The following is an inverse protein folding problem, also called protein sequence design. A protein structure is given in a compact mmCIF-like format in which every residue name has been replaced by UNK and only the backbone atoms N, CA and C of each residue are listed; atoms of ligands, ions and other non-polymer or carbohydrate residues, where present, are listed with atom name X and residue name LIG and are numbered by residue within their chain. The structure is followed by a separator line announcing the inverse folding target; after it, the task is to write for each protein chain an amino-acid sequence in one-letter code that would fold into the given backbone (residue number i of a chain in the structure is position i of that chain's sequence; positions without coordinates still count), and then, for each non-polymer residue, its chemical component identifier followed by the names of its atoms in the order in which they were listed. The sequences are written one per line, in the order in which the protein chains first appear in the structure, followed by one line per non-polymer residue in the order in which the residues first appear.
data_IF_392443273826
#
_entry.id   IF_392443273826
#
_cell.length_a   1.000
_cell.length_b   1.000
_cell.length_c   1.000
_cell.angle_alpha   90.00
_cell.angle_beta   90.00
_cell.angle_gamma   90.00
#
_symmetry.space_group_name_H-M   'P 1'
#
loop_
_entity.id
_entity.type
_entity.pdbx_description
1 polymer ?
#
# COMPACT_ATOMS: atom_id res chain seq x y z
N UNK A 1 17.58 11.26 -22.09
CA UNK A 1 16.93 9.59 -21.68
C UNK A 1 16.52 8.77 -21.12
N UNK A 2 17.66 7.89 -20.68
CA UNK A 2 17.51 7.12 -19.74
C UNK A 2 16.77 7.25 -18.24
N UNK A 3 17.08 8.74 -18.24
CA UNK A 3 16.20 8.87 -16.61
C UNK A 3 15.11 8.73 -16.70
N UNK A 4 14.53 9.11 -18.07
CA UNK A 4 13.04 9.13 -18.27
C UNK A 4 12.60 7.92 -18.23
N UNK A 5 12.82 6.60 -19.05
CA UNK A 5 12.43 5.45 -19.25
C UNK A 5 12.88 4.28 -17.97
N UNK A 6 13.83 5.25 -16.90
CA UNK A 6 13.60 4.52 -15.87
C UNK A 6 12.57 5.07 -14.57
N UNK A 7 12.50 6.59 -14.83
CA UNK A 7 11.00 6.95 -13.99
C UNK A 7 9.73 6.28 -14.50
N UNK A 8 9.55 6.30 -16.06
CA UNK A 8 8.48 5.48 -16.40
C UNK A 8 8.17 4.12 -16.13
N UNK A 9 9.53 2.94 -16.04
CA UNK A 9 8.90 2.02 -15.76
C UNK A 9 8.51 1.94 -13.66
N UNK A 10 9.56 2.88 -13.40
CA UNK A 10 9.00 2.52 -11.91
C UNK A 10 7.32 3.21 -11.71
N UNK A 11 6.82 4.27 -12.50
CA UNK A 11 5.55 4.68 -12.35
C UNK A 11 4.90 3.37 -12.54
N UNK A 12 4.89 2.73 -13.88
CA UNK A 12 4.06 2.13 -14.00
C UNK A 12 4.08 0.60 -13.17
N UNK A 13 5.23 0.22 -12.10
CA UNK A 13 5.77 -0.74 -11.71
C UNK A 13 4.66 -0.26 -10.33
N UNK A 14 4.70 1.12 -9.80
CA UNK A 14 4.39 1.17 -8.51
C UNK A 14 2.85 1.35 -8.66
N UNK A 15 2.15 1.99 -9.99
CA UNK A 15 1.13 1.86 -10.23
C UNK A 15 0.41 -0.03 -10.02
N UNK A 16 0.77 -0.34 -10.67
CA UNK A 16 0.73 -2.32 -10.71
C UNK A 16 0.36 -2.76 -9.12
N UNK A 17 1.66 -1.88 -8.40
CA UNK A 17 1.55 -2.35 -7.26
C UNK A 17 0.38 -1.83 -5.80
N UNK A 18 -0.13 -0.51 -6.51
CA UNK A 18 -0.73 0.14 -5.57
C UNK A 18 -2.17 -0.36 -6.10
N UNK A 19 -2.24 -0.89 -7.42
CA UNK A 19 -3.51 -2.10 -7.53
C UNK A 19 -3.75 -2.92 -6.83
N UNK A 20 -2.07 -3.58 -6.39
CA UNK A 20 -2.30 -4.52 -5.85
C UNK A 20 -2.54 -4.73 -4.99
N UNK A 21 -2.33 -3.74 -3.93
CA UNK A 21 -2.37 -3.76 -2.68
C UNK A 21 -4.07 -3.60 -2.24
N UNK A 22 -4.72 -2.47 -3.28
CA UNK A 22 -6.29 -2.36 -3.45
C UNK A 22 -6.72 -3.86 -3.80
N UNK A 23 -6.60 -4.49 -4.85
CA UNK A 23 -7.50 -5.73 -5.03
C UNK A 23 -7.46 -6.75 -3.71
N UNK A 24 -6.18 -6.55 -2.65
CA UNK A 24 -6.04 -8.03 -1.42
C UNK A 24 -6.79 -6.73 -0.42
N UNK A 25 -6.82 -5.85 -0.24
CA UNK A 25 -8.04 -5.05 0.50
C UNK A 25 -9.10 -5.01 -0.21
N UNK A 26 -9.91 -4.81 -0.94
CA UNK A 26 -10.94 -5.46 -1.50
C UNK A 26 -11.65 -6.46 -1.16
N UNK A 27 -10.63 -7.70 -1.39
CA UNK A 27 -10.55 -8.85 -0.86
C UNK A 27 -10.76 -9.05 0.49
N UNK A 28 -10.13 -8.43 1.43
CA UNK A 28 -10.35 -8.35 2.67
C UNK A 28 -11.55 -7.63 3.31
N UNK A 29 -11.85 -6.59 2.88
CA UNK A 29 -13.84 -6.40 3.06
C UNK A 29 -14.48 -7.26 2.51
N UNK A 30 -13.87 -7.61 1.03
CA UNK A 30 -15.70 -8.82 1.01
C UNK A 30 -15.36 -9.67 2.13
N UNK A 31 -14.46 -10.72 2.84
CA UNK A 31 -14.14 -11.47 3.75
C UNK A 31 -14.62 -11.51 4.91
N UNK A 32 -14.72 -10.24 5.47
CA UNK A 32 -14.79 -9.76 6.58
C UNK A 32 -15.76 -8.63 6.55
N UNK A 33 -16.92 -8.45 5.78
CA UNK A 33 -18.15 -8.01 5.52
C UNK A 33 -19.17 -8.13 6.68
N UNK A 34 -19.34 -9.87 7.43
CA UNK A 34 -19.87 -9.57 8.40
C UNK A 34 -19.75 -8.98 9.67
N UNK A 35 -18.35 -9.53 9.58
CA UNK A 35 -18.01 -8.93 10.77
C UNK A 35 -18.02 -7.22 10.78
N UNK A 36 -17.33 -6.51 10.13
CA UNK A 36 -18.07 -4.80 9.34
C UNK A 36 -19.27 -4.52 9.54
N UNK A 37 -20.28 -5.30 9.16
CA UNK A 37 -21.71 -5.16 9.49
C UNK A 37 -22.30 -5.12 11.08
N UNK A 38 -21.52 -6.20 11.60
CA UNK A 38 -21.73 -6.48 13.38
C UNK A 38 -21.30 -5.11 14.36
N UNK A 39 -20.29 -5.02 13.46
CA UNK A 39 -19.08 -3.51 14.49
C UNK A 39 -20.07 -2.81 14.18
N UNK A 40 -20.52 -2.16 12.66
CA UNK A 40 -21.24 -0.77 12.70
C UNK A 40 -22.66 -0.59 13.54
N UNK A 41 -23.19 -2.28 13.28
CA UNK A 41 -24.30 -2.71 14.21
C UNK A 41 -24.54 -2.04 15.85
N UNK A 42 -23.26 -2.41 16.23
CA UNK A 42 -23.21 -2.44 17.87
C UNK A 42 -22.69 -0.66 17.87
N UNK A 43 -22.86 0.28 16.77
CA UNK A 43 -22.19 1.19 16.86
C UNK A 43 -21.23 1.73 16.69
N UNK A 44 -20.20 1.26 15.75
CA UNK A 44 -19.15 1.72 15.33
C UNK A 44 -19.21 3.25 14.12
N UNK A 45 -18.15 3.87 14.66
CA UNK A 45 -18.33 5.13 13.81
C UNK A 45 -17.87 4.75 11.92
N UNK A 46 -18.61 4.91 11.27
CA UNK A 46 -18.05 4.95 9.79
C UNK A 46 -16.53 5.40 9.72
N UNK A 47 -16.15 6.68 10.40
CA UNK A 47 -14.69 6.80 10.69
C UNK A 47 -13.71 5.87 11.12
N UNK A 48 -14.41 5.33 12.30
CA UNK A 48 -13.53 3.93 12.69
C UNK A 48 -12.50 2.79 12.05
N UNK A 49 -14.22 2.78 10.74
CA UNK A 49 -14.00 1.58 10.10
C UNK A 49 -12.93 2.17 8.94
N UNK A 50 -12.92 3.69 8.19
CA UNK A 50 -12.13 4.08 7.39
C UNK A 50 -11.19 4.17 7.64
N UNK A 51 -10.46 4.49 9.23
CA UNK A 51 -9.18 4.90 9.61
C UNK A 51 -8.39 3.35 9.62
N UNK A 52 -9.24 2.26 10.30
CA UNK A 52 -8.51 0.90 10.29
C UNK A 52 -7.90 0.29 8.85
N UNK A 53 -8.56 0.26 7.95
CA UNK A 53 -8.23 0.05 6.44
C UNK A 53 -7.42 0.49 5.95
N UNK A 54 -7.36 2.28 6.26
CA UNK A 54 -6.01 3.00 5.91
C UNK A 54 -5.08 2.55 6.72
N UNK A 55 -4.89 2.36 7.71
CA UNK A 55 -3.50 2.30 8.84
C UNK A 55 -3.01 0.60 8.16
N UNK A 56 -4.29 0.09 7.97
CA UNK A 56 -3.91 -1.68 7.54
C UNK A 56 -2.63 -1.60 6.21
N UNK A 57 -3.71 -0.79 4.94
CA UNK A 57 -3.12 0.04 3.81
C UNK A 57 -1.42 0.67 4.15
N UNK A 58 -1.82 1.82 4.55
CA UNK A 58 -0.17 2.34 5.06
C UNK A 58 0.80 1.42 5.89
N UNK A 59 0.50 0.25 6.78
CA UNK A 59 1.34 -0.38 7.16
C UNK A 59 1.74 -1.57 5.69
N UNK A 60 0.75 -1.90 5.18
CA UNK A 60 1.50 -2.91 4.44
C UNK A 60 2.89 -2.11 3.30
N UNK A 61 2.24 -0.80 3.05
CA UNK A 61 3.03 -0.43 2.02
C UNK A 61 4.26 0.18 2.75
N UNK A 62 4.02 0.40 4.00
CA UNK A 62 5.74 1.20 4.85
C UNK A 62 6.31 -0.33 4.52
N UNK A 63 6.04 -1.48 5.19
CA UNK A 63 6.71 -2.80 4.90
C UNK A 63 7.13 -3.28 3.93
N UNK A 64 6.84 -2.74 2.27
CA UNK A 64 7.06 -3.09 1.13
C UNK A 64 7.67 -2.25 0.64
N UNK A 65 7.99 -0.80 1.56
CA UNK A 65 8.78 0.17 1.17
C UNK A 65 9.95 -0.01 1.37
N UNK A 66 9.88 -0.72 2.90
CA UNK A 66 11.49 -0.99 3.66
C UNK A 66 11.81 -1.95 2.88
N UNK A 67 10.80 -3.13 2.48
CA UNK A 67 11.73 -4.35 1.70
C UNK A 67 12.55 -3.63 0.63
N UNK A 68 11.83 -3.32 -0.05
CA UNK A 68 12.09 -2.40 -1.59
C UNK A 68 13.27 -1.67 -1.17
N UNK A 69 13.40 -0.86 -0.34
CA UNK A 69 14.41 0.52 0.04
C UNK A 69 15.84 -0.91 0.53
N UNK A 70 15.48 -1.63 1.22
CA UNK A 70 16.66 -2.56 1.10
C UNK A 70 17.39 -3.98 0.35
N UNK A 71 16.23 -4.35 -0.49
CA UNK A 71 16.76 -5.07 -1.63
C UNK A 71 17.41 -3.56 -2.78
N UNK A 72 16.50 -2.77 -2.93
CA UNK A 72 17.24 -1.73 -4.13
C UNK A 72 18.80 -0.79 -3.08
N UNK A 73 19.10 -1.28 -2.39
CA UNK A 73 20.26 -0.79 -1.61
C UNK A 73 21.00 -2.15 -1.85
N UNK A 74 21.08 -3.63 -1.91
CA UNK A 74 21.45 -4.11 -1.87
C UNK A 74 21.47 -4.87 -3.69
N UNK A 75 20.88 -4.62 -4.48
CA UNK A 75 21.34 -4.45 -5.69
C UNK A 75 22.25 -3.18 -5.81
N UNK A 76 22.16 -2.90 -6.04
CA UNK A 76 22.90 -1.46 -5.90
C UNK A 76 24.33 -1.54 -5.94
N UNK A 77 24.41 -1.80 -4.53
CA UNK A 77 25.73 -2.45 -4.35
C UNK A 77 26.34 -3.44 -4.80
N UNK A 78 25.72 -4.62 -4.77
CA UNK A 78 25.98 -5.53 -6.03
C UNK A 78 26.76 -5.23 -7.16
N UNK A 79 26.17 -4.37 -8.33
CA UNK A 79 26.27 -3.89 -9.23
C UNK A 79 27.21 -2.81 -9.39
N UNK A 80 27.77 -2.10 -8.17
CA UNK A 80 28.86 -1.32 -7.74
C UNK A 80 30.25 -2.32 -7.97
N UNK A 81 29.75 -3.28 -7.04
CA UNK A 81 31.02 -4.30 -6.86
C UNK A 81 31.26 -4.71 -8.01
N UNK A 82 30.67 -5.01 -8.98
CA UNK A 82 30.56 -6.13 -10.14
C UNK A 82 31.21 -5.41 -11.55
N UNK A 83 30.71 -3.82 -11.73
CA UNK A 83 31.05 -2.88 -12.71
C UNK A 83 31.81 -2.25 -12.58
N UNK A 84 32.84 -1.72 -10.84
CA UNK A 84 33.94 -0.93 -10.56
C UNK A 84 33.10 0.41 -10.74
N UNK A 85 31.64 0.31 -10.33
CA UNK A 85 31.63 1.81 -10.56
C UNK A 85 31.14 2.41 -9.03
N UNK A 86 31.05 3.36 -9.02
CA UNK A 86 31.02 3.86 -7.51
C UNK A 86 29.48 4.94 -7.30
N UNK A 87 29.00 3.86 -7.14
CA UNK A 87 27.08 3.90 -7.05
C UNK A 87 27.38 4.72 -5.15
N UNK A 88 26.56 5.91 -4.79
CA UNK A 88 25.91 6.30 -3.40
C UNK A 88 24.68 6.03 -3.46
N UNK A 89 24.31 5.79 -2.34
CA UNK A 89 22.92 5.42 -2.11
C UNK A 89 22.13 6.57 -0.84
N UNK A 90 22.20 7.92 -1.39
CA UNK A 90 21.73 8.84 0.06
C UNK A 90 20.59 8.44 0.42
N UNK A 91 20.69 8.31 2.13
CA UNK A 91 19.83 8.81 3.04
C UNK A 91 18.33 8.84 2.28
N UNK A 92 18.53 10.31 2.00
CA UNK A 92 17.72 10.54 1.26
C UNK A 92 16.74 10.38 0.65
N UNK A 93 17.10 9.86 -0.43
CA UNK A 93 16.42 9.00 -1.37
C UNK A 93 15.96 7.65 -0.54
N UNK A 94 16.59 7.34 -0.22
CA UNK A 94 16.14 6.14 1.12
C UNK A 94 14.64 6.27 1.59
N UNK A 95 14.60 7.45 2.51
CA UNK A 95 13.97 8.26 3.25
C UNK A 95 12.12 8.55 2.29
N UNK A 96 12.76 9.37 1.27
CA UNK A 96 11.78 9.99 0.40
C UNK A 96 10.64 8.78 -0.18
N UNK A 97 11.74 7.32 -0.81
CA UNK A 97 11.29 5.83 -1.10
C UNK A 97 10.25 5.63 -0.26
N UNK A 98 10.34 5.53 0.82
CA UNK A 98 9.87 4.96 2.17
C UNK A 98 8.36 5.81 2.54
N UNK A 99 8.70 7.19 2.22
CA UNK A 99 7.53 8.20 2.48
C UNK A 99 6.56 8.29 1.40
N UNK A 100 7.32 8.18 -0.21
CA UNK A 100 6.34 8.13 -1.37
C UNK A 100 5.70 6.60 -1.18
N UNK A 101 6.13 5.56 -0.84
CA UNK A 101 5.36 4.30 -0.99
C UNK A 101 4.56 3.91 -0.18
N UNK A 102 4.21 4.92 1.25
CA UNK A 102 3.73 5.15 2.27
C UNK A 102 2.12 5.68 1.65
N UNK A 103 2.63 7.11 1.11
CA UNK A 103 1.58 8.10 0.16
C UNK A 103 1.08 7.07 -0.68
N UNK A 104 1.09 6.26 -1.71
CA UNK A 104 0.88 5.56 -2.36
C UNK A 104 -0.12 4.46 -1.90
N UNK A 105 0.04 3.80 -0.84
CA UNK A 105 -0.59 3.29 0.06
C UNK A 105 -1.98 3.94 0.52
N UNK A 106 -1.69 4.49 1.14
CA UNK A 106 -3.12 5.58 1.57
C UNK A 106 -3.68 5.77 -0.05
N UNK A 107 -3.00 6.48 -0.93
CA UNK A 107 -3.74 6.78 -2.08
C UNK A 107 -4.90 5.33 -2.76
N UNK A 108 -4.30 4.16 -3.21
CA UNK A 108 -4.98 2.93 -3.29
C UNK A 108 -5.94 2.19 -1.98
N UNK A 109 -5.26 2.42 -0.66
CA UNK A 109 -6.25 2.31 0.46
C UNK A 109 -7.30 3.19 0.28
N UNK A 110 -7.51 4.01 -0.04
CA UNK A 110 -8.62 4.79 -0.03
C UNK A 110 -9.73 4.37 -0.15
N UNK A 111 -10.01 4.11 -1.52
CA UNK A 111 -11.17 2.84 -1.90
C UNK A 111 -11.84 2.19 -1.42
N UNK A 112 -11.30 1.06 -0.91
CA UNK A 112 -11.63 -0.12 -0.43
C UNK A 112 -12.25 0.27 1.35
N UNK A 113 -10.84 1.11 1.68
CA UNK A 113 -11.50 1.64 3.19
C UNK A 113 -13.08 2.48 3.17
N UNK A 114 -12.95 3.18 2.15
CA UNK A 114 -14.40 3.89 1.60
C UNK A 114 -15.51 2.95 1.78
N UNK A 115 -15.21 1.81 0.67
CA UNK A 115 -16.24 1.10 0.17
C UNK A 115 -16.44 -0.13 2.26
N UNK A 116 -15.74 -0.14 3.05
CA UNK A 116 -16.06 -1.29 4.07
C UNK A 116 -16.56 -0.19 4.90
N UNK A 117 -16.46 1.11 5.25
CA UNK A 117 -16.58 2.06 5.86
C UNK A 117 -18.58 2.11 5.62
N UNK A 118 -18.96 2.03 4.54
CA UNK A 118 -20.01 2.22 4.14
C UNK A 118 -21.19 1.24 3.80
N UNK A 119 -20.96 -0.28 4.17
CA UNK A 119 -21.34 -1.10 4.20
C UNK A 119 -23.07 -0.82 4.83
N UNK A 120 -23.85 -1.34 4.57
CA UNK A 120 -25.24 -1.30 5.17
C UNK A 120 -25.18 -2.38 6.25
N UNK A 121 -25.40 -2.57 7.74
CA UNK A 121 -25.53 -3.56 8.79
C UNK A 121 -26.37 -4.98 8.17
N UNK A 122 -27.33 -4.26 7.80
CA UNK A 122 -28.40 -5.11 7.95
C UNK A 122 -28.25 -5.92 6.25
N UNK A 123 -27.45 -5.54 5.27
CA UNK A 123 -27.00 -6.47 3.96
C UNK A 123 -25.70 -7.42 4.57
N UNK A 124 -25.10 -6.50 5.20
CA UNK A 124 -23.48 -7.40 5.59
C UNK A 124 -24.27 -8.44 6.12
N UNK A 125 -24.95 -8.47 7.45
CA UNK A 125 -25.21 -9.34 8.05
C UNK A 125 -26.45 -10.69 7.41
N UNK A 126 -26.83 -10.52 5.96
CA UNK A 126 -27.59 -11.13 5.41
C UNK A 126 -26.72 -12.22 4.13
N UNK A 127 -25.64 -11.54 4.03
CA UNK A 127 -24.25 -12.38 2.99
C UNK A 127 -23.90 -13.41 3.91
N UNK A 128 -24.27 -14.64 3.04
CA UNK A 128 -24.25 -16.20 3.89
C UNK A 128 -22.42 -16.37 2.71
#
# INVERSE_FOLDING_TARGET
MMTNLLLSVASISLLVGGIGIMNILLVSVAERTREIGIRIALGAKRRQILLQFLVEATALSLVGGIVGAVLGIAAASAIAALADWPVRVPPSAVLGSVLFSSAVGVFFGLYPARRASRLDPIAALRHE
#
